data_IF_024853035662
#
_entry.id   IF_024853035662
#
_cell.length_a   1.000
_cell.length_b   1.000
_cell.length_c   1.000
_cell.angle_alpha   90.00
_cell.angle_beta   90.00
_cell.angle_gamma   90.00
#
_symmetry.space_group_name_H-M   'P 1'
#
loop_
_entity.id
_entity.type
_entity.pdbx_description
1 polymer ?
#
# COMPACT_ATOMS: atom_id res chain seq x y z
N UNK A 1 7.39 4.60 -6.29
CA UNK A 1 5.65 4.33 -6.62
C UNK A 1 5.77 5.70 -7.26
N UNK A 2 4.38 5.82 -8.53
CA UNK A 2 3.88 6.64 -8.89
C UNK A 2 2.55 7.33 -8.17
N UNK A 3 2.94 7.70 -7.12
CA UNK A 3 1.58 8.54 -6.10
C UNK A 3 1.28 10.09 -6.77
N UNK A 4 0.30 10.35 -6.95
CA UNK A 4 0.82 11.75 -7.44
C UNK A 4 -1.11 12.77 -6.56
N UNK A 5 -1.27 12.03 -5.79
CA UNK A 5 -2.31 12.13 -5.08
C UNK A 5 -2.72 11.76 -3.78
N UNK A 6 -2.91 12.24 -2.80
CA UNK A 6 -3.18 12.25 -1.07
C UNK A 6 -4.61 12.41 -1.09
N UNK A 7 -5.66 11.40 -1.10
CA UNK A 7 -6.57 12.05 -0.42
C UNK A 7 -6.74 11.65 1.56
N UNK A 8 -7.29 12.87 2.04
CA UNK A 8 -7.18 12.44 3.29
C UNK A 8 -8.53 12.51 4.03
N UNK A 9 -8.86 11.74 5.11
CA UNK A 9 -10.05 12.06 5.92
C UNK A 9 -9.48 13.23 6.93
N UNK A 10 -10.20 14.00 7.37
CA UNK A 10 -10.02 14.60 8.24
C UNK A 10 -10.48 14.39 9.97
N UNK A 11 -11.19 14.00 10.46
CA UNK A 11 -11.78 13.84 11.94
C UNK A 11 -11.44 12.61 12.12
N UNK A 12 -10.04 12.38 13.19
CA UNK A 12 -9.57 11.26 13.52
C UNK A 12 -8.33 10.88 13.06
N UNK A 13 -8.39 11.25 11.59
CA UNK A 13 -7.14 11.39 10.96
C UNK A 13 -6.35 12.11 11.18
N UNK A 14 -6.18 13.40 10.86
CA UNK A 14 -5.39 14.86 10.83
C UNK A 14 -6.08 15.37 12.27
N UNK A 15 -7.20 15.73 12.85
CA UNK A 15 -8.03 16.65 13.54
C UNK A 15 -8.55 15.71 14.82
N UNK A 16 -8.10 15.74 15.92
CA UNK A 16 -8.88 15.24 16.98
C UNK A 16 -9.50 16.29 17.61
N UNK A 17 -10.73 16.00 18.07
CA UNK A 17 -11.51 17.20 19.43
C UNK A 17 -12.01 16.31 20.37
N UNK A 18 -11.93 17.63 21.88
CA UNK A 18 -11.96 17.33 23.19
C UNK A 18 -13.96 16.31 23.57
N UNK A 19 -14.60 17.60 22.75
CA UNK A 19 -15.88 16.37 22.72
C UNK A 19 -15.92 15.26 21.74
N UNK A 20 -16.30 14.02 22.06
CA UNK A 20 -16.37 12.83 21.67
C UNK A 20 -17.54 12.69 21.02
N UNK A 21 -18.39 12.03 19.77
CA UNK A 21 -18.67 11.59 19.36
C UNK A 21 -20.44 11.22 20.03
N UNK A 22 -19.98 10.31 21.13
CA UNK A 22 -21.28 10.38 22.08
C UNK A 22 -22.05 11.55 22.35
N UNK A 23 -21.40 12.49 22.97
CA UNK A 23 -21.75 13.60 23.46
C UNK A 23 -22.62 14.52 22.23
N UNK A 24 -21.94 14.34 21.23
CA UNK A 24 -22.31 15.20 20.06
C UNK A 24 -23.97 14.25 19.59
N UNK A 25 -24.17 12.95 19.73
CA UNK A 25 -25.39 12.06 19.61
C UNK A 25 -26.58 13.07 20.96
N UNK A 26 -25.85 12.76 22.03
CA UNK A 26 -26.48 12.87 23.31
C UNK A 26 -27.41 14.35 23.07
N UNK A 27 -26.23 15.29 22.74
CA UNK A 27 -26.67 16.51 22.54
C UNK A 27 -27.53 16.77 21.35
N UNK A 28 -27.71 15.94 20.35
CA UNK A 28 -28.50 16.13 19.72
C UNK A 28 -29.71 15.43 19.07
N UNK A 29 -30.07 14.03 19.76
CA UNK A 29 -30.91 13.49 20.48
C UNK A 29 -31.90 14.41 21.49
N UNK A 30 -31.33 14.93 22.50
CA UNK A 30 -31.94 15.88 23.25
C UNK A 30 -32.78 17.03 22.36
N UNK A 31 -31.95 17.65 21.54
CA UNK A 31 -32.26 18.87 20.60
C UNK A 31 -34.10 18.32 19.95
N UNK A 32 -33.69 17.09 19.30
CA UNK A 32 -34.20 16.22 18.54
C UNK A 32 -35.95 15.98 19.30
N UNK A 33 -36.29 15.79 20.55
CA UNK A 33 -37.04 15.12 21.72
C UNK A 33 -37.38 16.98 22.23
N UNK A 34 -36.39 17.47 22.21
CA UNK A 34 -37.18 18.99 22.59
C UNK A 34 -37.97 19.50 21.49
N UNK A 35 -37.84 19.38 20.14
CA UNK A 35 -38.61 19.42 19.00
C UNK A 35 -39.42 18.93 18.49
N UNK A 36 -40.57 17.84 19.41
CA UNK A 36 -41.08 16.62 19.76
C UNK A 36 -41.07 15.61 18.53
N UNK A 37 -39.80 15.24 17.88
CA UNK A 37 -39.47 14.05 17.77
C UNK A 37 -39.61 12.43 18.53
N UNK A 38 -40.37 11.73 18.52
CA UNK A 38 -40.33 10.59 18.83
C UNK A 38 -39.14 9.52 18.90
N UNK A 39 -38.81 9.29 20.09
CA UNK A 39 -37.50 8.50 20.94
C UNK A 39 -37.89 7.37 19.63
N UNK A 40 -39.10 6.70 19.49
CA UNK A 40 -38.91 5.42 17.86
C UNK A 40 -38.55 5.86 16.69
N UNK A 41 -38.32 6.91 16.10
CA UNK A 41 -37.99 7.68 14.63
C UNK A 41 -36.17 8.47 15.01
N UNK A 42 -35.37 8.62 16.27
CA UNK A 42 -34.42 8.82 16.81
C UNK A 42 -33.43 7.86 16.93
N UNK A 43 -34.44 6.77 17.48
CA UNK A 43 -33.23 5.22 17.63
C UNK A 43 -31.78 5.57 18.06
N UNK A 44 -31.06 5.08 17.85
CA UNK A 44 -29.37 5.19 18.61
C UNK A 44 -28.20 6.63 17.38
N UNK A 45 -28.95 7.14 16.56
CA UNK A 45 -28.34 8.20 15.85
C UNK A 45 -27.23 7.09 15.27
N UNK A 46 -26.96 6.46 14.64
CA UNK A 46 -26.40 5.51 13.77
C UNK A 46 -26.34 5.46 12.07
N UNK A 47 -26.17 6.31 11.26
CA UNK A 47 -25.24 7.18 10.91
C UNK A 47 -26.31 8.58 11.43
N UNK A 48 -25.70 9.65 12.28
CA UNK A 48 -26.66 11.02 12.71
C UNK A 48 -27.45 11.53 11.10
N UNK A 49 -26.48 11.90 10.80
CA UNK A 49 -27.30 12.64 9.50
C UNK A 49 -28.27 12.00 8.22
N UNK A 50 -28.27 10.91 7.64
CA UNK A 50 -28.66 10.02 7.20
C UNK A 50 -30.08 9.73 8.55
N UNK A 51 -30.05 9.61 9.18
CA UNK A 51 -31.15 9.47 10.32
C UNK A 51 -31.85 10.86 10.37
N UNK A 52 -31.53 11.79 10.48
CA UNK A 52 -31.83 12.75 10.13
C UNK A 52 -32.67 13.44 8.50
N UNK A 53 -32.31 12.87 7.91
CA UNK A 53 -33.27 12.61 6.70
C UNK A 53 -34.55 11.84 6.67
N UNK A 54 -34.54 10.40 7.50
CA UNK A 54 -35.45 9.45 7.61
C UNK A 54 -36.88 10.38 8.63
N UNK A 55 -35.68 11.05 9.43
CA UNK A 55 -36.68 11.88 10.31
C UNK A 55 -37.77 13.02 9.89
N UNK A 56 -37.23 13.48 8.81
CA UNK A 56 -37.46 14.58 7.91
C UNK A 56 -38.59 14.26 7.16
N UNK A 57 -38.41 13.06 6.75
CA UNK A 57 -39.22 11.92 5.60
C UNK A 57 -40.95 11.71 5.77
N UNK A 58 -40.48 11.03 7.30
CA UNK A 58 -41.24 10.49 7.99
C UNK A 58 -42.11 12.03 8.79
N UNK A 59 -42.07 12.56 9.30
CA UNK A 59 -42.59 13.77 9.91
C UNK A 59 -42.67 14.74 9.35
N UNK A 60 -41.80 14.86 8.20
CA UNK A 60 -42.73 16.15 7.02
C UNK A 60 -41.80 17.43 7.74
N UNK A 61 -40.89 17.37 9.10
CA UNK A 61 -40.05 18.53 9.14
C UNK A 61 -38.74 18.98 8.40
N UNK A 62 -39.07 20.34 7.85
CA UNK A 62 -38.06 20.49 7.27
C UNK A 62 -36.44 20.15 7.15
N UNK A 63 -35.58 19.19 6.54
CA UNK A 63 -34.81 18.52 6.52
C UNK A 63 -33.17 19.78 6.83
N UNK A 64 -33.50 20.84 6.13
CA UNK A 64 -32.63 22.14 6.36
C UNK A 64 -32.44 22.64 8.03
N UNK A 65 -33.66 22.65 8.52
CA UNK A 65 -34.03 23.22 10.15
C UNK A 65 -33.58 21.36 10.74
N UNK A 66 -33.39 20.52 11.07
CA UNK A 66 -33.29 19.05 11.55
C UNK A 66 -31.39 19.04 11.07
N UNK A 67 -31.17 19.14 10.55
CA UNK A 67 -29.69 19.53 9.97
C UNK A 67 -29.22 20.58 10.36
N UNK A 68 -29.81 22.01 10.60
CA UNK A 68 -28.71 22.73 11.21
C UNK A 68 -28.48 22.41 12.82
N UNK A 69 -29.15 21.43 13.33
CA UNK A 69 -28.62 21.56 14.99
C UNK A 69 -27.30 20.31 14.76
N UNK A 70 -27.17 19.54 14.10
CA UNK A 70 -26.58 18.83 14.19
C UNK A 70 -24.86 19.65 13.66
N UNK A 71 -25.24 20.45 12.56
CA UNK A 71 -23.96 21.56 11.78
C UNK A 71 -23.46 22.50 13.31
N UNK A 72 -24.82 23.08 13.85
CA UNK A 72 -23.89 24.02 15.28
C UNK A 72 -23.74 23.17 16.10
N UNK A 73 -23.38 21.63 16.41
CA UNK A 73 -22.74 20.73 17.20
C UNK A 73 -21.89 20.74 16.77
N UNK A 74 -21.59 20.12 15.13
CA UNK A 74 -20.17 20.62 14.49
C UNK A 74 -19.25 21.53 14.65
N UNK A 75 -20.16 22.59 15.12
CA UNK A 75 -19.11 23.93 14.89
C UNK A 75 -18.70 23.87 15.97
N UNK A 76 -19.33 23.81 17.42
CA UNK A 76 -19.45 23.37 18.86
C UNK A 76 -17.64 22.95 18.72
N UNK A 77 -17.75 21.24 18.51
CA UNK A 77 -16.99 20.40 18.05
C UNK A 77 -15.60 21.08 17.56
N UNK A 78 -16.00 21.63 16.53
CA UNK A 78 -14.62 22.22 15.49
C UNK A 78 -13.68 23.45 16.22
N UNK A 79 -14.72 24.00 17.00
CA UNK A 79 -13.99 25.05 18.18
C UNK A 79 -12.98 24.77 19.37
N UNK A 80 -13.31 23.48 20.06
CA UNK A 80 -12.27 22.30 20.42
C UNK A 80 -11.53 21.33 20.13
N UNK A 81 -11.31 21.76 18.68
CA UNK A 81 -9.95 20.69 17.97
C UNK A 81 -8.98 21.35 18.40
N UNK A 82 -8.13 19.88 17.66
CA UNK A 82 -6.83 19.79 18.05
C UNK A 82 -6.17 19.61 16.84
N UNK A 83 -5.11 19.96 16.31
CA UNK A 83 -3.93 19.13 15.53
C UNK A 83 -3.79 17.83 15.64
N UNK A 84 -3.44 16.83 15.22
CA UNK A 84 -2.65 15.64 15.61
C UNK A 84 -1.21 15.59 15.76
N UNK A 85 -0.41 15.24 16.46
CA UNK A 85 1.09 15.51 16.57
C UNK A 85 1.36 15.03 15.24
N UNK A 86 2.18 15.76 14.39
CA UNK A 86 2.85 15.39 13.36
C UNK A 86 2.11 15.79 12.08
N UNK A 87 0.64 15.88 12.24
CA UNK A 87 0.24 16.08 11.10
C UNK A 87 0.78 17.18 10.05
N UNK A 88 0.76 18.50 10.57
CA UNK A 88 1.23 19.55 9.73
C UNK A 88 2.46 19.17 9.09
N UNK A 89 3.36 18.19 9.92
CA UNK A 89 4.72 18.15 9.25
C UNK A 89 4.56 17.30 8.11
N UNK A 90 3.44 16.33 8.32
CA UNK A 90 3.31 14.92 7.47
C UNK A 90 2.73 16.16 5.94
N UNK A 91 1.73 17.12 6.22
CA UNK A 91 1.18 17.70 4.97
C UNK A 91 2.47 18.78 4.07
N UNK A 92 3.86 19.55 5.32
CA UNK A 92 4.29 19.75 4.52
C UNK A 92 5.64 19.03 3.86
N UNK A 93 6.13 17.87 4.37
CA UNK A 93 6.59 16.54 3.57
C UNK A 93 5.93 16.21 2.15
N UNK A 94 4.38 16.25 2.21
CA UNK A 94 4.00 15.65 1.24
C UNK A 94 3.57 16.72 -0.12
N UNK A 95 3.45 18.17 0.33
CA UNK A 95 3.80 19.41 -0.69
C UNK A 95 4.82 19.58 -1.31
N UNK A 96 6.17 19.12 -0.53
CA UNK A 96 7.28 19.75 -0.94
C UNK A 96 7.76 18.55 -1.91
N UNK A 97 7.11 17.05 -1.61
CA UNK A 97 7.94 16.20 -2.50
C UNK A 97 6.19 16.75 -4.26
N UNK A 98 5.91 17.49 -4.29
CA UNK A 98 5.36 17.76 -5.21
C UNK A 98 3.81 17.06 -5.27
N UNK A 99 3.63 16.41 -3.87
CA UNK A 99 1.95 15.72 -4.02
C UNK A 99 0.74 16.70 -4.49
N UNK A 100 -0.38 16.61 -4.90
CA UNK A 100 -1.34 17.09 -4.27
C UNK A 100 -2.17 16.65 -3.76
N UNK A 101 -2.80 17.26 -2.95
CA UNK A 101 -3.74 16.93 -1.47
C UNK A 101 -4.87 17.57 -1.57
N UNK A 102 -5.76 16.11 -1.83
CA UNK A 102 -6.99 16.23 -1.09
C UNK A 102 -7.99 16.32 -0.06
N UNK A 103 -9.32 16.54 0.78
CA UNK A 103 -9.67 16.27 1.91
C UNK A 103 -11.32 15.97 1.67
N UNK A 104 -11.32 14.63 1.99
CA UNK A 104 -12.74 14.42 1.90
C UNK A 104 -13.23 13.94 3.67
N UNK A 105 -14.60 14.53 3.73
CA UNK A 105 -14.78 14.05 5.58
C UNK A 105 -16.31 14.06 5.56
N UNK A 106 -17.24 13.78 6.30
CA UNK A 106 -18.07 13.24 7.15
C UNK A 106 -18.89 14.52 7.61
N UNK A 107 -18.25 15.50 8.15
CA UNK A 107 -18.52 16.96 8.76
C UNK A 107 -19.04 17.32 7.26
N UNK A 108 -20.02 18.92 8.02
CA UNK A 108 -20.28 19.96 7.38
C UNK A 108 -19.63 20.81 6.68
N UNK A 109 -19.73 21.75 5.59
CA UNK A 109 -18.61 22.77 5.09
C UNK A 109 -18.36 23.80 6.23
N UNK A 110 -19.63 23.90 6.78
CA UNK A 110 -19.46 24.94 7.58
C UNK A 110 -18.00 24.57 8.62
N UNK A 111 -18.35 23.44 9.78
CA UNK A 111 -17.23 22.85 10.25
C UNK A 111 -16.02 22.43 9.63
N UNK A 112 -15.79 22.37 8.58
CA UNK A 112 -14.43 21.76 8.03
C UNK A 112 -13.92 22.99 7.69
N UNK A 113 -14.40 24.17 7.27
CA UNK A 113 -13.97 25.55 7.05
C UNK A 113 -13.44 26.02 8.66
N UNK A 114 -14.13 25.72 9.05
CA UNK A 114 -13.45 26.76 10.60
C UNK A 114 -12.24 25.71 11.68
N UNK A 115 -12.68 24.58 11.14
CA UNK A 115 -11.05 23.63 11.66
C UNK A 115 -10.08 23.86 10.99
N UNK A 116 -10.15 23.87 9.40
CA UNK A 116 -9.19 23.89 8.87
C UNK A 116 -8.43 25.24 8.93
N UNK A 117 -9.32 26.28 9.09
CA UNK A 117 -9.12 28.15 9.48
C UNK A 117 -8.27 28.08 10.37
N UNK A 118 -8.91 27.51 11.62
CA UNK A 118 -8.32 27.36 13.02
C UNK A 118 -6.89 26.88 13.32
N UNK A 119 -6.38 25.59 12.58
CA UNK A 119 -5.27 24.93 12.24
C UNK A 119 -4.14 25.58 11.32
N UNK A 120 -4.70 26.35 10.53
CA UNK A 120 -3.99 26.78 9.15
C UNK A 120 -3.28 25.73 8.45
N UNK A 121 -4.76 24.36 8.07
CA UNK A 121 -4.44 23.74 7.32
C UNK A 121 -5.11 23.52 5.60
N UNK A 122 -5.80 24.41 5.45
CA UNK A 122 -6.68 24.82 4.25
C UNK A 122 -5.65 25.04 2.84
N UNK A 123 -4.66 25.76 2.93
CA UNK A 123 -3.64 26.07 1.85
C UNK A 123 -2.81 24.72 1.34
N UNK A 124 -3.18 23.79 1.98
CA UNK A 124 -2.43 22.68 1.65
C UNK A 124 -2.96 21.71 0.74
N UNK A 125 -4.55 21.86 0.91
CA UNK A 125 -5.58 21.28 0.12
C UNK A 125 -5.84 21.71 -1.35
N UNK A 126 -5.83 21.10 -2.53
CA UNK A 126 -6.25 21.53 -3.89
C UNK A 126 -7.65 21.52 -4.21
N UNK A 127 -7.96 20.61 -3.43
CA UNK A 127 -9.65 20.13 -2.97
C UNK A 127 -9.85 19.36 -1.96
N UNK A 128 -11.09 20.14 -1.86
CA UNK A 128 -12.33 20.22 -0.46
C UNK A 128 -13.53 19.53 -0.65
N UNK A 129 -13.50 18.37 -0.41
CA UNK A 129 -15.14 17.57 -0.87
C UNK A 129 -16.02 17.39 0.96
N UNK A 130 -16.60 17.85 1.44
CA UNK A 130 -17.41 17.59 2.31
C UNK A 130 -19.02 16.71 2.21
N UNK A 131 -19.54 16.17 3.16
CA UNK A 131 -20.64 15.69 3.19
C UNK A 131 -21.80 16.27 1.95
N UNK A 132 -21.66 17.88 2.52
CA UNK A 132 -22.33 18.96 1.96
C UNK A 132 -22.59 18.66 0.33
N UNK A 133 -21.17 18.19 -0.10
CA UNK A 133 -20.71 18.35 -1.92
C UNK A 133 -21.43 16.91 -2.16
N UNK A 134 -22.05 16.06 -1.37
CA UNK A 134 -22.48 15.35 -2.40
C UNK A 134 -23.51 14.71 -2.07
N UNK A 135 -24.80 14.13 -2.75
CA UNK A 135 -26.05 13.52 -2.36
C UNK A 135 -25.25 12.52 -1.25
N UNK A 136 -26.53 12.65 0.09
CA UNK A 136 -26.56 11.80 0.85
C UNK A 136 -26.47 10.49 1.16
N UNK A 137 -27.08 9.93 0.01
CA UNK A 137 -26.74 8.08 -0.63
C UNK A 137 -25.42 8.05 -0.89
N UNK A 138 -24.00 9.12 -1.03
CA UNK A 138 -23.09 8.73 -1.78
C UNK A 138 -22.14 9.07 -0.24
N UNK A 139 -22.28 9.74 0.51
CA UNK A 139 -21.98 9.84 1.50
C UNK A 139 -20.82 9.14 2.10
N UNK A 140 -19.77 8.80 2.39
CA UNK A 140 -18.70 7.42 3.10
C UNK A 140 -19.12 6.83 4.16
N UNK A 141 -19.36 5.34 3.52
CA UNK A 141 -18.75 4.66 3.15
C UNK A 141 -18.97 4.33 1.64
N UNK A 142 -19.65 4.98 0.95
CA UNK A 142 -20.08 4.46 -0.47
C UNK A 142 -19.01 5.99 -0.42
N UNK A 143 -18.84 5.87 -2.53
CA UNK A 143 -17.42 6.01 -3.26
C UNK A 143 -18.15 7.68 -3.52
N UNK A 144 -18.88 7.98 -3.35
CA UNK A 144 -19.00 9.64 -3.66
C UNK A 144 -18.10 10.77 -3.52
N UNK A 145 -17.63 10.88 -2.53
CA UNK A 145 -16.64 12.20 -2.45
C UNK A 145 -15.46 11.65 -3.13
N UNK A 146 -14.94 10.25 -2.74
CA UNK A 146 -13.75 10.02 -3.91
C UNK A 146 -13.80 10.11 -5.29
N UNK A 147 -15.31 9.67 -6.04
CA UNK A 147 -15.47 9.87 -7.50
C UNK A 147 -15.51 11.32 -7.59
N UNK A 148 -15.86 12.42 -7.08
CA UNK A 148 -15.84 13.65 -7.35
C UNK A 148 -14.29 14.14 -7.49
N UNK A 149 -13.54 13.62 -6.19
CA UNK A 149 -12.39 13.54 -6.39
C UNK A 149 -11.51 13.49 -7.42
N UNK A 150 -11.92 12.11 -7.66
CA UNK A 150 -11.13 11.20 -9.35
C UNK A 150 -11.50 12.08 -10.10
N UNK A 151 -12.25 12.58 -10.62
CA UNK A 151 -13.22 13.47 -11.78
C UNK A 151 -12.33 14.70 -11.58
N UNK A 152 -12.15 15.01 -10.92
CA UNK A 152 -11.68 16.69 -10.98
C UNK A 152 -10.34 16.57 -11.03
N UNK A 153 -9.27 15.90 -10.98
CA UNK A 153 -7.63 15.56 -10.83
C UNK A 153 -7.41 14.86 -12.32
N UNK A 154 -8.33 14.15 -12.67
CA UNK A 154 -8.02 13.10 -13.77
C UNK A 154 -6.96 12.42 -13.78
N UNK A 155 -7.00 11.82 -12.17
CA UNK A 155 -5.95 10.82 -11.73
C UNK A 155 -6.04 9.49 -12.09
N UNK A 156 -5.90 8.65 -12.17
CA UNK A 156 -5.58 6.78 -11.94
C UNK A 156 -5.63 6.75 -10.88
N UNK A 157 -6.80 5.50 -10.56
CA UNK A 157 -6.85 5.16 -8.87
C UNK A 157 -5.47 4.86 -8.40
N UNK A 158 -5.02 3.72 -9.26
CA UNK A 158 -3.87 3.20 -8.78
C UNK A 158 -2.67 4.34 -8.60
N UNK A 159 -2.54 5.16 -8.87
CA UNK A 159 -1.83 6.84 -8.42
C UNK A 159 -2.51 7.39 -7.17
N UNK A 160 -3.29 7.02 -6.68
CA UNK A 160 -3.99 8.11 -5.19
C UNK A 160 -3.54 6.89 -4.49
N UNK A 161 -3.60 7.56 -3.21
CA UNK A 161 -3.72 6.88 -1.69
C UNK A 161 -4.38 7.85 -0.74
N UNK A 162 -5.68 7.00 -0.34
CA UNK A 162 -6.18 7.28 0.81
C UNK A 162 -6.12 7.00 2.11
N UNK A 163 -5.56 8.43 2.99
CA UNK A 163 -5.20 8.20 4.46
C UNK A 163 -6.86 8.26 5.28
N UNK A 164 -6.86 7.60 5.66
CA UNK A 164 -8.11 7.28 6.92
C UNK A 164 -7.53 6.58 8.17
N UNK A 165 -8.13 6.41 9.21
CA UNK A 165 -8.32 6.21 10.55
C UNK A 165 -9.46 5.24 11.23
N UNK A 166 -10.73 5.30 10.05
CA UNK A 166 -11.51 4.20 10.14
C UNK A 166 -11.72 3.64 8.96
N UNK A 167 -12.26 2.02 8.58
CA UNK A 167 -12.80 1.41 7.65
C UNK A 167 -13.65 2.54 6.86
N UNK A 168 -14.33 3.28 7.48
CA UNK A 168 -15.32 4.00 6.73
C UNK A 168 -14.53 5.07 5.63
N UNK A 169 -13.12 5.50 5.72
CA UNK A 169 -12.53 5.89 4.12
C UNK A 169 -11.51 4.94 3.49
N UNK A 170 -11.79 3.42 4.04
CA UNK A 170 -10.81 2.38 3.67
C UNK A 170 -11.85 1.44 2.15
N UNK A 171 -13.03 1.56 3.08
CA UNK A 171 -14.37 1.20 2.29
C UNK A 171 -14.45 1.65 0.51
N UNK A 172 -14.68 3.23 0.56
CA UNK A 172 -14.69 3.56 -0.52
C UNK A 172 -12.78 3.65 -1.76
N UNK A 173 -11.96 3.26 -0.60
CA UNK A 173 -10.42 3.34 -1.60
C UNK A 173 -10.64 2.04 -1.92
N UNK A 174 -10.81 0.79 -1.55
CA UNK A 174 -11.00 -0.41 -1.91
C UNK A 174 -11.82 -0.48 -3.04
N UNK A 175 -12.85 -0.06 -3.34
CA UNK A 175 -14.05 -0.43 -4.22
C UNK A 175 -13.56 0.53 -5.67
N UNK A 176 -12.34 1.34 -5.18
CA UNK A 176 -11.91 2.03 -6.21
C UNK A 176 -10.86 2.02 -6.81
N UNK A 177 -10.11 1.15 -6.28
CA UNK A 177 -8.88 0.39 -6.53
C UNK A 177 -7.48 1.19 -6.25
N UNK A 178 -7.71 2.03 -5.45
CA UNK A 178 -7.21 2.90 -4.95
C UNK A 178 -5.98 2.38 -3.83
N UNK A 179 -4.56 2.94 -3.48
CA UNK A 179 -4.05 2.74 -2.19
C UNK A 179 -4.50 3.09 -0.91
N UNK A 180 -4.30 2.58 0.15
CA UNK A 180 -4.53 3.11 1.29
C UNK A 180 -3.90 3.25 2.61
N UNK A 181 -4.03 3.90 3.14
CA UNK A 181 -3.18 4.32 4.63
C UNK A 181 -4.14 4.42 5.57
N UNK A 182 -3.92 3.24 6.72
CA UNK A 182 -4.58 3.43 8.07
C UNK A 182 -3.89 3.73 8.91
N UNK A 183 -4.09 5.01 9.60
CA UNK A 183 -3.86 5.16 11.28
C UNK A 183 -4.71 4.75 12.47
N UNK A 184 -3.72 3.69 12.73
CA UNK A 184 -4.62 3.05 13.83
C UNK A 184 -4.65 3.60 15.41
N UNK A 185 -3.48 4.76 15.69
CA UNK A 185 -3.11 5.19 17.11
C UNK A 185 -4.22 5.92 17.39
N UNK A 186 -4.66 6.73 16.42
CA UNK A 186 -5.81 8.02 16.96
C UNK A 186 -7.53 7.44 17.35
N UNK A 187 -7.55 6.70 18.59
CA UNK A 187 -8.60 6.27 18.84
C UNK A 187 -9.85 7.14 19.14
N UNK A 188 -9.52 8.30 18.97
CA UNK A 188 -10.68 9.66 19.17
C UNK A 188 -11.80 9.36 18.57
N UNK A 189 -12.65 8.32 19.24
CA UNK A 189 -14.27 8.02 18.97
C UNK A 189 -14.35 7.51 18.02
N UNK A 190 -13.61 6.30 18.32
CA UNK A 190 -14.05 4.42 17.55
C UNK A 190 -15.58 4.38 17.89
N UNK A 191 -16.28 4.48 17.38
CA UNK A 191 -18.13 3.72 17.15
C UNK A 191 -17.83 2.93 17.19
N UNK A 192 -18.78 1.74 18.24
CA UNK A 192 -18.62 0.30 18.47
C UNK A 192 -18.41 -0.86 16.90
N UNK A 193 -18.01 0.31 15.78
CA UNK A 193 -18.18 -1.22 14.30
C UNK A 193 -17.29 -0.94 13.76
N UNK A 194 -15.99 -1.79 14.19
CA UNK A 194 -15.17 -2.08 13.51
C UNK A 194 -15.23 -2.80 12.07
N UNK A 195 -15.36 -1.98 11.42
CA UNK A 195 -15.16 -2.57 10.13
C UNK A 195 -13.93 -3.07 9.68
N UNK A 196 -13.61 -4.74 9.92
CA UNK A 196 -12.86 -4.95 9.44
C UNK A 196 -12.21 -5.27 7.99
N UNK A 197 -11.73 -3.79 7.36
CA UNK A 197 -11.16 -3.42 5.74
C UNK A 197 -9.83 -3.77 6.06
N UNK A 198 -9.37 -4.34 5.11
CA UNK A 198 -7.68 -4.32 4.89
C UNK A 198 -7.12 -3.15 3.86
N UNK A 199 -6.56 -2.14 4.55
CA UNK A 199 -5.90 -1.32 4.08
C UNK A 199 -4.53 -1.82 3.16
N UNK A 200 -4.22 -0.70 2.56
CA UNK A 200 -2.76 -1.44 1.96
C UNK A 200 -1.55 -1.38 2.67
N UNK A 201 -1.49 -0.41 3.22
CA UNK A 201 -0.65 -0.05 4.26
C UNK A 201 -1.32 0.43 5.84
N UNK A 202 -0.79 0.25 6.62
CA UNK A 202 -1.05 0.42 8.20
C UNK A 202 0.29 0.75 8.96
N UNK A 203 -0.04 2.16 9.49
CA UNK A 203 0.79 3.00 10.77
C UNK A 203 0.11 3.13 11.80
N UNK A 204 0.48 3.25 12.94
CA UNK A 204 0.24 3.42 14.18
C UNK A 204 0.10 4.83 13.88
N UNK A 205 1.43 5.65 13.98
CA UNK A 205 0.98 7.24 13.91
C UNK A 205 1.19 7.90 12.82
N UNK A 206 0.58 9.14 12.62
CA UNK A 206 1.26 10.06 11.26
C UNK A 206 2.99 10.46 11.41
N UNK A 207 3.38 10.40 12.71
CA UNK A 207 4.88 10.35 12.64
C UNK A 207 5.00 8.67 11.81
N UNK A 208 4.76 8.01 12.03
CA UNK A 208 5.02 7.02 10.91
C UNK A 208 4.51 6.86 9.79
N UNK A 209 3.45 7.89 8.90
CA UNK A 209 3.29 7.85 7.85
C UNK A 209 4.22 8.41 7.27
N UNK A 210 4.83 9.70 8.07
CA UNK A 210 5.88 10.15 7.06
C UNK A 210 7.13 9.22 7.04
N UNK A 211 7.28 8.40 7.55
CA UNK A 211 8.43 7.15 7.45
C UNK A 211 8.16 6.16 6.63
N UNK A 212 6.70 5.76 6.50
CA UNK A 212 6.09 4.82 5.36
C UNK A 212 5.83 5.77 4.08
N UNK A 213 5.64 7.29 3.91
CA UNK A 213 5.46 7.65 2.46
C UNK A 213 6.79 7.83 2.00
N UNK A 214 8.08 8.23 3.14
CA UNK A 214 9.52 8.69 2.89
C UNK A 214 10.08 7.34 1.91
N UNK A 215 9.39 5.86 2.58
CA UNK A 215 10.24 4.81 2.27
C UNK A 215 9.45 4.54 0.02
N UNK A 216 7.86 4.73 0.62
CA UNK A 216 6.69 4.37 -0.49
C UNK A 216 7.41 5.29 -1.59
N UNK A 217 7.40 6.58 -1.53
CA UNK A 217 7.61 7.22 -2.89
C UNK A 217 9.02 7.19 -3.08
N UNK A 218 10.19 5.92 -2.38
CA UNK A 218 11.16 5.98 -3.44
C UNK A 218 11.91 4.58 -3.14
N UNK A 219 10.24 3.69 -3.25
CA UNK A 219 10.54 2.56 -3.68
C UNK A 219 10.70 2.39 -5.71
N UNK A 220 11.98 1.25 -5.44
CA UNK A 220 12.50 0.91 -6.96
C UNK A 220 12.08 -0.69 -6.89
N UNK A 221 12.01 -0.69 -8.63
CA UNK A 221 11.79 -2.11 -8.92
C UNK A 221 13.07 -2.76 -9.93
N UNK A 222 13.44 -3.95 -9.37
CA UNK A 222 14.54 -4.71 -10.43
C UNK A 222 13.54 -5.75 -11.08
N UNK A 223 13.71 -5.71 -12.14
CA UNK A 223 13.04 -6.84 -13.44
C UNK A 223 14.13 -7.55 -14.30
N UNK A 224 14.98 -8.89 -13.66
CA UNK A 224 15.62 -9.20 -14.15
C UNK A 224 15.35 -10.12 -15.49
N UNK A 225 16.19 -9.54 -16.94
CA UNK A 225 15.15 -10.37 -17.88
C UNK A 225 16.44 -11.39 -19.19
N UNK A 226 15.95 -12.49 -19.49
CA UNK A 226 16.30 -13.07 -20.35
C UNK A 226 15.76 -14.16 -21.15
N UNK A 227 15.88 -13.20 -22.40
CA UNK A 227 14.84 -13.93 -23.26
C UNK A 227 13.35 -14.11 -23.00
N UNK A 228 12.56 -12.73 -22.67
CA UNK A 228 11.55 -12.65 -22.33
C UNK A 228 10.16 -12.12 -22.93
N UNK A 229 11.17 -12.09 -24.50
CA UNK A 229 10.22 -10.84 -25.26
C UNK A 229 8.78 -11.43 -25.30
N UNK A 230 8.22 -12.50 -25.16
CA UNK A 230 6.73 -12.82 -25.05
C UNK A 230 6.14 -12.23 -23.94
N UNK A 231 6.82 -11.92 -22.58
CA UNK A 231 5.74 -11.64 -21.43
C UNK A 231 6.28 -10.30 -21.11
N UNK A 232 7.43 -9.86 -20.97
CA UNK A 232 8.01 -8.78 -20.62
C UNK A 232 7.30 -7.17 -20.67
N UNK A 233 6.83 -7.09 -22.20
CA UNK A 233 5.27 -6.25 -22.14
C UNK A 233 4.38 -5.75 -20.94
N UNK A 234 3.83 -6.70 -20.65
CA UNK A 234 2.63 -7.02 -20.04
C UNK A 234 2.56 -6.85 -18.63
N UNK A 235 4.52 -7.03 -18.11
CA UNK A 235 4.85 -7.36 -16.61
C UNK A 235 5.34 -6.18 -16.88
N UNK A 236 5.56 -4.77 -17.56
CA UNK A 236 5.83 -3.78 -17.83
C UNK A 236 4.48 -2.61 -17.94
N UNK A 237 3.72 -3.55 -18.41
CA UNK A 237 2.17 -2.69 -18.33
C UNK A 237 2.10 -3.06 -17.23
N UNK A 238 1.60 -3.34 -16.30
CA UNK A 238 1.09 -3.92 -14.93
C UNK A 238 2.03 -2.85 -14.50
N UNK A 239 3.14 -2.94 -13.99
CA UNK A 239 3.65 -2.23 -13.00
C UNK A 239 4.07 -0.95 -13.17
N UNK A 240 3.93 -0.42 -14.39
CA UNK A 240 3.55 1.73 -15.04
C UNK A 240 2.03 1.94 -14.36
N UNK A 241 1.17 0.75 -13.88
CA UNK A 241 0.23 1.64 -13.26
C UNK A 241 0.39 2.01 -11.84
N UNK A 242 1.60 1.39 -11.25
CA UNK A 242 1.87 1.77 -9.44
C UNK A 242 3.20 2.33 -10.11
N UNK A 243 4.05 2.13 -10.68
CA UNK A 243 5.60 2.75 -10.54
C UNK A 243 6.14 3.57 -11.57
N UNK A 244 7.02 4.90 -11.26
CA UNK A 244 7.38 5.86 -12.12
C UNK A 244 8.54 4.57 -13.31
N UNK A 245 8.67 5.10 -14.38
CA UNK A 245 9.23 4.36 -15.69
C UNK A 245 10.46 4.31 -15.03
N UNK A 246 11.16 6.03 -14.53
CA UNK A 246 12.49 5.84 -13.69
C UNK A 246 12.88 5.03 -12.45
N UNK A 247 11.68 4.03 -12.09
CA UNK A 247 11.85 3.57 -11.18
C UNK A 247 11.84 2.16 -11.12
N UNK A 248 11.52 1.47 -11.91
CA UNK A 248 11.39 0.07 -13.04
C UNK A 248 12.83 0.15 -13.89
N UNK A 249 13.42 -0.73 -13.07
CA UNK A 249 15.04 -1.71 -13.51
C UNK A 249 14.87 -2.21 -14.11
N UNK A 250 14.54 -2.69 -15.56
CA UNK A 250 15.00 -3.91 -15.76
C UNK A 250 15.92 -4.42 -16.65
N UNK A 251 17.04 -5.26 -16.29
CA UNK A 251 18.49 -5.93 -15.88
C UNK A 251 18.19 -6.69 -17.12
N UNK A 252 18.70 -6.29 -18.19
CA UNK A 252 18.21 -7.42 -19.54
C UNK A 252 20.22 -7.84 -19.36
N UNK A 253 20.01 -9.10 -19.12
CA UNK A 253 20.96 -10.27 -19.09
C UNK A 253 21.31 -10.72 -20.26
N UNK A 254 21.89 -9.77 -21.20
CA UNK A 254 22.22 -10.29 -22.95
C UNK A 254 21.62 -11.13 -23.62
N UNK A 255 19.72 -11.08 -23.65
CA UNK A 255 19.26 -11.58 -24.28
C UNK A 255 19.47 -11.59 -25.75
N UNK A 256 19.12 -12.55 -26.55
CA UNK A 256 18.94 -12.72 -27.99
C UNK A 256 17.75 -12.57 -28.91
N UNK A 257 16.35 -12.11 -28.21
CA UNK A 257 15.43 -11.91 -28.27
C UNK A 257 15.11 -10.30 -28.19
N UNK A 258 14.11 -9.98 -28.55
CA UNK A 258 13.59 -8.61 -28.17
C UNK A 258 13.45 -8.10 -27.07
N UNK A 259 13.82 -8.61 -25.78
CA UNK A 259 13.85 -8.28 -24.58
C UNK A 259 14.16 -6.62 -24.43
N UNK A 260 14.96 -6.88 -24.46
CA UNK A 260 15.45 -5.21 -24.74
C UNK A 260 14.82 -4.12 -25.67
N UNK A 261 14.32 -4.22 -26.59
CA UNK A 261 14.12 -3.31 -27.01
C UNK A 261 12.57 -3.12 -26.90
N UNK A 262 11.94 -3.98 -26.33
CA UNK A 262 11.24 -4.19 -26.00
C UNK A 262 10.61 -3.13 -24.28
N UNK A 263 11.74 -3.20 -23.73
CA UNK A 263 11.97 -2.50 -22.35
C UNK A 263 11.99 -1.33 -22.39
N UNK A 264 13.17 -0.60 -23.91
CA UNK A 264 13.56 0.60 -23.92
C UNK A 264 11.86 1.23 -24.42
N UNK A 265 11.19 0.45 -25.27
CA UNK A 265 10.06 0.95 -26.18
C UNK A 265 9.13 1.51 -24.93
N UNK A 266 8.98 0.82 -23.85
CA UNK A 266 8.25 1.20 -22.39
C UNK A 266 8.29 2.12 -21.78
N UNK A 267 9.98 2.73 -22.15
CA UNK A 267 10.51 3.99 -21.33
C UNK A 267 11.26 3.86 -20.06
N UNK A 268 11.13 2.45 -19.68
CA UNK A 268 11.49 2.28 -18.18
C UNK A 268 13.37 2.39 -18.25
N UNK A 269 13.65 2.19 -17.37
CA UNK A 269 15.65 2.09 -17.03
C UNK A 269 15.90 0.83 -17.90
N UNK A 270 16.65 1.01 -18.26
CA UNK A 270 16.90 -0.74 -18.88
C UNK A 270 18.66 -0.48 -18.55
N UNK A 271 19.04 -1.75 -17.89
CA UNK A 271 21.16 -2.04 -17.91
C UNK A 271 21.42 -3.24 -18.37
N UNK A 272 22.00 -3.50 -19.15
CA UNK A 272 22.53 -4.33 -20.10
C UNK A 272 24.16 -5.42 -19.77
N UNK A 273 23.61 -6.42 -19.77
CA UNK A 273 25.27 -6.93 -19.67
C UNK A 273 25.66 -7.21 -21.00
N UNK A 274 26.77 -7.28 -21.27
CA UNK A 274 27.60 -8.14 -22.18
C UNK A 274 27.60 -9.56 -22.83
N UNK A 275 27.55 -9.83 -21.61
CA UNK A 275 27.13 -11.63 -21.46
C UNK A 275 26.37 -11.73 -20.52
N UNK A 276 25.93 -13.46 -20.51
CA UNK A 276 24.62 -13.86 -19.70
C UNK A 276 25.40 -14.21 -18.40
N UNK A 277 25.28 -13.24 -17.36
CA UNK A 277 25.66 -13.32 -15.84
C UNK A 277 24.54 -14.32 -14.93
N UNK A 278 23.72 -14.21 -15.32
CA UNK A 278 22.72 -15.36 -14.21
C UNK A 278 21.82 -14.08 -13.82
N UNK A 279 21.17 -14.85 -12.83
CA UNK A 279 19.48 -14.06 -12.47
C UNK A 279 20.49 -13.29 -11.22
N UNK A 280 21.70 -13.85 -10.85
CA UNK A 280 22.20 -13.17 -9.82
C UNK A 280 23.11 -11.61 -9.95
N UNK A 281 24.06 -11.75 -10.90
CA UNK A 281 24.47 -11.14 -11.34
C UNK A 281 23.75 -9.92 -11.77
N UNK A 282 22.57 -10.37 -12.54
CA UNK A 282 21.35 -8.91 -13.02
C UNK A 282 20.78 -8.61 -11.79
N UNK A 283 20.61 -9.57 -10.83
CA UNK A 283 19.76 -8.61 -9.63
C UNK A 283 20.94 -7.59 -9.00
N UNK A 284 22.16 -8.07 -8.70
CA UNK A 284 23.52 -7.45 -8.09
C UNK A 284 23.43 -6.04 -9.09
N UNK A 285 23.44 -6.24 -10.11
CA UNK A 285 23.46 -4.67 -10.94
C UNK A 285 22.06 -4.04 -11.02
N UNK A 286 21.17 -4.01 -10.91
CA UNK A 286 20.19 -3.65 -10.12
C UNK A 286 19.75 -3.24 -8.73
N UNK A 287 20.02 -3.93 -8.21
CA UNK A 287 19.41 -3.74 -6.61
C UNK A 287 21.03 -2.29 -6.12
N UNK A 288 22.23 -2.50 -6.64
CA UNK A 288 23.01 -1.60 -6.77
C UNK A 288 23.08 -0.17 -7.56
N UNK A 289 22.15 -0.39 -8.68
CA UNK A 289 21.61 0.95 -9.47
C UNK A 289 20.75 1.49 -8.79
N UNK A 290 19.80 0.79 -8.10
CA UNK A 290 18.67 1.32 -7.29
C UNK A 290 18.85 1.90 -5.75
N UNK A 291 20.16 1.11 -5.07
CA UNK A 291 20.68 2.03 -4.20
C UNK A 291 21.51 3.33 -4.40
N UNK A 292 22.31 3.16 -5.85
CA UNK A 292 23.10 4.67 -5.80
C UNK A 292 22.21 5.97 -6.37
N UNK A 293 20.67 5.45 -6.83
CA UNK A 293 19.74 6.21 -7.51
C UNK A 293 18.64 6.89 -5.82
N UNK A 294 19.28 6.22 -4.74
CA UNK A 294 18.64 6.88 -3.48
C UNK A 294 17.31 5.75 -3.52
N UNK A 295 17.27 4.72 -3.54
CA UNK A 295 16.08 3.57 -3.62
C UNK A 295 16.15 3.59 -1.49
N UNK A 296 14.57 3.97 -1.12
CA UNK A 296 14.49 3.21 0.17
C UNK A 296 13.70 2.20 0.00
N UNK A 297 13.17 1.51 -0.75
CA UNK A 297 12.82 -0.02 -0.60
C UNK A 297 13.02 -0.46 -1.81
N UNK A 298 13.59 -1.78 -2.23
CA UNK A 298 13.86 -2.24 -4.00
C UNK A 298 12.90 -3.53 -3.68
N UNK A 299 11.98 -3.59 -4.24
CA UNK A 299 11.50 -4.78 -5.12
C UNK A 299 12.38 -5.82 -6.07
N UNK A 300 12.05 -6.90 -5.94
CA UNK A 300 12.69 -7.82 -7.06
C UNK A 300 11.05 -8.70 -7.86
N UNK A 301 11.15 -8.39 -9.38
CA UNK A 301 10.26 -8.83 -9.72
C UNK A 301 10.52 -9.52 -11.20
N UNK A 302 10.30 -10.92 -11.41
CA UNK A 302 10.49 -11.63 -12.55
C UNK A 302 9.62 -11.26 -13.42
N UNK A 303 10.53 -11.16 -15.08
CA UNK A 303 10.37 -10.58 -16.23
C UNK A 303 8.93 -11.93 -16.83
N UNK A 304 8.98 -13.10 -16.14
CA UNK A 304 8.57 -13.87 -17.04
C UNK A 304 6.58 -14.31 -17.02
N UNK A 305 6.40 -13.16 -15.93
CA UNK A 305 4.85 -12.98 -15.85
C UNK A 305 4.19 -13.77 -14.67
N UNK A 306 5.04 -14.73 -13.65
CA UNK A 306 4.42 -15.48 -12.46
C UNK A 306 4.14 -14.74 -11.51
N UNK A 307 4.48 -13.57 -11.86
CA UNK A 307 4.05 -12.39 -10.57
C UNK A 307 2.98 -11.30 -10.79
N UNK A 308 2.26 -11.08 -9.97
CA UNK A 308 0.68 -10.36 -9.83
C UNK A 308 1.61 -9.17 -8.91
N UNK A 309 1.01 -7.51 -9.40
CA UNK A 309 1.83 -6.35 -9.07
C UNK A 309 0.76 -6.22 -7.91
N UNK A 310 -0.60 -6.89 -7.45
CA UNK A 310 -0.94 -7.27 -6.03
C UNK A 310 -0.08 -7.40 -5.03
N UNK A 311 0.22 -8.79 -5.42
CA UNK A 311 1.47 -9.01 -4.60
C UNK A 311 2.56 -8.86 -4.04
N UNK A 312 3.22 -8.26 -5.29
CA UNK A 312 4.07 -7.06 -5.00
C UNK A 312 3.60 -6.30 -4.18
N UNK A 313 2.60 -5.55 -3.94
CA UNK A 313 2.15 -4.51 -3.26
C UNK A 313 1.59 -5.22 -1.86
N UNK A 314 1.87 -6.21 -1.46
CA UNK A 314 1.71 -6.98 -0.35
C UNK A 314 2.73 -7.66 0.24
N UNK A 315 3.92 -8.08 -0.81
CA UNK A 315 5.02 -7.99 -0.29
C UNK A 315 5.88 -7.01 0.27
N UNK A 316 5.46 -6.11 -0.24
CA UNK A 316 6.29 -4.67 0.26
C UNK A 316 5.47 -4.25 1.40
N UNK A 317 4.72 -4.46 1.89
CA UNK A 317 3.79 -3.44 2.96
C UNK A 317 4.53 -3.65 4.49
N UNK A 318 4.98 -4.85 4.79
CA UNK A 318 5.46 -4.83 6.44
C UNK A 318 6.94 -4.13 6.08
N UNK A 319 7.75 -3.95 4.87
CA UNK A 319 8.58 -3.44 4.52
C UNK A 319 8.46 -2.06 4.48
N UNK A 320 7.43 -0.98 4.09
CA UNK A 320 6.84 0.11 3.48
C UNK A 320 6.57 0.66 5.08
N UNK A 321 6.14 -0.41 5.79
CA UNK A 321 5.04 -0.35 7.34
C UNK A 321 7.02 0.09 8.67
N UNK A 322 7.83 -0.50 7.68
CA UNK A 322 9.29 -0.39 8.40
C UNK A 322 9.08 -1.65 9.91
N UNK A 323 8.26 -2.19 9.80
CA UNK A 323 7.82 -3.75 10.62
C UNK A 323 9.10 -5.02 10.05
N UNK A 324 9.61 -4.84 8.82
CA UNK A 324 10.67 -5.45 8.52
C UNK A 324 11.61 -5.15 7.69
N UNK A 325 13.02 -5.91 7.57
CA UNK A 325 13.88 -5.68 6.76
C UNK A 325 13.92 -6.11 5.51
N UNK A 326 13.37 -7.33 5.47
CA UNK A 326 13.10 -7.94 4.18
C UNK A 326 11.98 -8.83 4.04
N UNK A 327 10.74 -9.00 2.96
CA UNK A 327 10.38 -9.49 2.73
C UNK A 327 10.14 -10.40 1.52
N UNK A 328 9.72 -11.83 1.45
CA UNK A 328 9.57 -12.71 0.25
C UNK A 328 8.29 -13.26 0.28
N UNK A 329 7.94 -13.06 -1.24
CA UNK A 329 6.24 -13.84 -1.17
C UNK A 329 6.35 -14.90 -0.96
N UNK A 330 5.72 -15.90 -0.41
CA UNK A 330 5.43 -17.10 -0.25
C UNK A 330 3.82 -17.75 -1.19
N UNK A 331 4.25 -18.82 -1.99
CA UNK A 331 3.62 -19.28 -3.02
C UNK A 331 2.71 -20.35 -2.12
N UNK A 332 3.51 -21.23 -0.93
CA UNK A 332 3.50 -22.00 -0.25
C UNK A 332 2.56 -21.69 1.04
N UNK A 333 2.44 -20.56 1.38
CA UNK A 333 1.23 -20.05 2.72
C UNK A 333 0.21 -19.73 1.60
N UNK A 334 0.53 -19.33 0.39
CA UNK A 334 -0.77 -18.82 -0.55
C UNK A 334 -1.71 -20.22 -1.30
N UNK A 335 -2.67 -19.81 -2.00
CA UNK A 335 -3.43 -21.02 -2.77
C UNK A 335 -2.13 -22.07 -3.43
N UNK A 336 -2.02 -23.42 -3.74
CA UNK A 336 -1.16 -24.01 -3.52
C UNK A 336 -1.82 -25.17 -4.74
N UNK A 337 -3.25 -24.84 -4.99
CA UNK A 337 -4.30 -25.44 -5.95
C UNK A 337 -3.59 -25.95 -7.33
N UNK A 338 -2.60 -24.95 -7.78
CA UNK A 338 -2.04 -25.09 -9.16
C UNK A 338 -0.68 -25.32 -9.09
N UNK A 339 0.13 -25.36 -8.07
CA UNK A 339 1.58 -26.14 -8.10
C UNK A 339 2.07 -27.29 -8.43
N UNK A 340 2.94 -27.54 -9.39
CA UNK A 340 3.42 -29.33 -9.66
C UNK A 340 3.64 -29.41 -8.58
N UNK A 341 4.03 -30.96 -8.59
CA UNK A 341 4.33 -31.60 -6.93
C UNK A 341 5.97 -31.76 -6.56
N UNK A 342 6.64 -31.69 -8.13
CA UNK A 342 8.20 -31.44 -8.52
C UNK A 342 8.66 -30.41 -8.28
N UNK A 343 7.94 -29.41 -7.86
CA UNK A 343 8.71 -28.26 -7.57
C UNK A 343 8.43 -28.09 -6.34
N UNK A 344 7.18 -28.55 -5.49
CA UNK A 344 7.26 -28.20 -4.21
C UNK A 344 8.23 -29.30 -3.34
N UNK A 345 9.29 -30.30 -3.84
CA UNK A 345 9.66 -31.50 -3.33
C UNK A 345 11.23 -30.79 -3.61
N UNK A 346 11.45 -29.88 -4.38
CA UNK A 346 12.81 -29.31 -4.60
C UNK A 346 12.62 -28.10 -4.14
N UNK A 347 11.83 -27.31 -3.73
CA UNK A 347 11.66 -26.22 -2.55
C UNK A 347 11.94 -26.37 -1.28
N UNK A 348 11.07 -27.71 -0.93
CA UNK A 348 11.60 -28.01 0.36
C UNK A 348 13.05 -28.27 0.84
N UNK A 349 13.56 -29.12 -0.18
CA UNK A 349 15.65 -29.40 -0.04
C UNK A 349 16.20 -27.93 0.23
N UNK A 350 15.97 -26.78 -0.73
CA UNK A 350 16.30 -25.70 -0.49
C UNK A 350 16.13 -25.10 0.61
N UNK A 351 14.59 -25.24 0.84
CA UNK A 351 13.94 -24.51 2.04
C UNK A 351 15.02 -24.89 3.33
N UNK A 352 15.00 -26.37 3.37
CA UNK A 352 15.37 -26.92 4.49
C UNK A 352 17.29 -26.23 5.01
N UNK A 353 18.01 -26.22 3.47
CA UNK A 353 19.26 -25.78 3.66
C UNK A 353 19.15 -24.44 4.17
N UNK A 354 18.16 -23.56 3.81
CA UNK A 354 17.98 -22.15 4.29
C UNK A 354 17.97 -21.97 5.53
N UNK A 355 16.55 -23.01 6.36
CA UNK A 355 16.57 -23.22 7.44
C UNK A 355 17.76 -23.53 8.18
N UNK A 356 18.59 -24.22 7.62
CA UNK A 356 19.73 -24.45 8.85
C UNK A 356 20.86 -23.29 8.84
N UNK A 357 21.19 -22.25 7.58
CA UNK A 357 21.60 -21.25 7.93
C UNK A 357 20.86 -19.88 8.38
N UNK A 358 20.05 -19.87 8.32
CA UNK A 358 19.51 -19.12 8.58
C UNK A 358 18.38 -18.54 10.05
N UNK A 359 18.51 -19.93 10.65
CA UNK A 359 17.70 -20.35 11.47
C UNK A 359 16.24 -20.07 11.98
N UNK A 360 15.48 -19.84 10.38
CA UNK A 360 14.71 -19.24 10.25
C UNK A 360 13.84 -19.99 9.43
N UNK A 361 12.64 -20.45 9.13
CA UNK A 361 12.16 -21.59 8.50
C UNK A 361 11.21 -20.79 7.56
N UNK A 362 11.71 -20.86 6.41
CA UNK A 362 11.18 -19.75 5.61
C UNK A 362 10.86 -21.09 4.22
N UNK A 363 9.10 -20.89 4.05
CA UNK A 363 8.38 -21.81 3.24
C UNK A 363 8.99 -21.70 1.67
N UNK A 364 9.39 -20.22 1.41
CA UNK A 364 9.44 -20.53 -0.37
C UNK A 364 10.86 -19.76 -0.34
N UNK A 365 11.92 -20.11 -0.10
CA UNK A 365 13.34 -19.74 -0.16
C UNK A 365 13.52 -19.17 -1.83
N UNK A 366 12.97 -19.63 -2.70
CA UNK A 366 13.47 -19.31 -4.14
C UNK A 366 12.38 -18.75 -5.06
N UNK A 367 11.28 -17.53 -4.02
CA UNK A 367 10.50 -16.93 -4.53
C UNK A 367 11.19 -15.63 -5.45
N UNK A 368 11.12 -15.38 -6.95
CA UNK A 368 11.62 -14.03 -6.98
C UNK A 368 10.81 -13.02 -6.74
N UNK A 369 9.90 -12.63 -6.41
CA UNK A 369 8.95 -11.94 -5.41
C UNK A 369 9.37 -11.61 -4.13
N UNK A 370 10.45 -10.14 -3.50
CA UNK A 370 10.74 -10.15 -2.52
C UNK A 370 10.63 -8.61 -2.38
N UNK A 371 11.06 -8.13 -1.48
CA UNK A 371 10.86 -6.50 -1.42
C UNK A 371 12.06 -6.36 0.09
N UNK A 372 13.27 -5.61 -0.02
CA UNK A 372 14.25 -5.26 1.01
C UNK A 372 13.98 -3.58 1.14
N UNK A 373 14.41 -3.45 2.53
CA UNK A 373 14.59 -1.84 2.85
C UNK A 373 16.27 -1.55 2.56
N UNK A 374 16.43 0.00 2.17
CA UNK A 374 17.10 0.36 2.18
C UNK A 374 18.95 -0.11 2.53
N UNK A 375 18.48 -0.43 3.86
CA UNK A 375 19.86 -0.91 5.10
C UNK A 375 20.08 -2.10 4.73
N UNK A 376 19.02 -2.81 4.73
CA UNK A 376 19.07 -4.22 4.34
C UNK A 376 19.59 -4.26 2.95
N UNK A 377 19.26 -3.92 1.49
CA UNK A 377 19.68 -4.30 0.28
C UNK A 377 21.45 -3.86 0.35
N UNK A 378 21.47 -2.44 1.82
CA UNK A 378 22.80 -2.02 1.36
C UNK A 378 24.20 -2.97 1.54
N UNK A 379 23.62 -3.74 2.95
CA UNK A 379 24.63 -5.25 3.40
C UNK A 379 24.57 -6.27 2.85
N UNK A 380 23.55 -6.64 1.91
CA UNK A 380 23.89 -7.61 1.34
C UNK A 380 24.99 -8.12 0.01
N UNK A 381 25.61 -9.00 0.40
CA UNK A 381 26.78 -8.70 -1.08
C UNK A 381 26.61 -10.57 -1.78
N UNK A 382 26.16 -9.77 -3.10
CA UNK A 382 25.92 -11.27 -4.09
C UNK A 382 26.83 -11.43 -4.60
N UNK A 383 27.21 -12.85 -4.04
CA UNK A 383 28.34 -13.65 -4.91
C UNK A 383 28.21 -14.84 -5.82
N UNK A 384 26.72 -15.29 -5.41
CA UNK A 384 25.99 -16.23 -6.59
C UNK A 384 25.82 -15.16 -7.90
N UNK A 385 26.14 -15.80 -8.87
CA UNK A 385 25.94 -15.13 -10.51
C UNK A 385 24.62 -15.47 -10.96
N UNK A 386 24.14 -17.06 -10.55
CA UNK A 386 23.29 -17.60 -10.76
C UNK A 386 22.16 -18.42 -9.61
N UNK A 387 20.80 -19.34 -9.90
CA UNK A 387 19.84 -19.48 -9.60
C UNK A 387 20.16 -19.45 -7.28
N UNK A 388 21.12 -19.77 -6.95
CA UNK A 388 21.73 -19.87 -5.91
C UNK A 388 21.58 -18.56 -4.96
N UNK A 389 21.30 -17.46 -5.78
CA UNK A 389 21.09 -15.71 -5.21
C UNK A 389 19.92 -15.90 -4.37
N UNK A 390 18.75 -16.87 -5.25
CA UNK A 390 17.51 -16.80 -4.37
C UNK A 390 18.28 -17.47 -2.52
N UNK A 391 18.66 -18.06 -2.35
CA UNK A 391 19.11 -18.63 -0.81
C UNK A 391 20.21 -17.58 -0.44
N UNK A 392 21.16 -17.10 -0.79
CA UNK A 392 22.22 -16.09 -0.54
C UNK A 392 21.55 -15.01 -0.48
N UNK A 393 20.65 -14.24 -0.75
CA UNK A 393 19.44 -13.04 -0.38
C UNK A 393 19.24 -13.61 0.95
N UNK A 394 18.53 -14.34 1.50
CA UNK A 394 18.00 -14.60 2.86
C UNK A 394 19.56 -14.81 3.75
N UNK A 395 20.25 -15.78 3.18
CA UNK A 395 21.60 -16.14 3.77
C UNK A 395 22.43 -14.70 4.53
N UNK A 396 22.56 -13.93 3.99
CA UNK A 396 23.15 -12.63 4.04
C UNK A 396 22.16 -11.50 4.83
N UNK A 397 21.05 -11.21 4.40
CA UNK A 397 19.83 -10.44 4.95
C UNK A 397 20.00 -11.58 6.90
N UNK A 398 19.74 -12.46 7.07
CA UNK A 398 19.66 -13.32 8.08
C UNK A 398 21.48 -13.04 9.19
N UNK A 399 22.84 -13.30 8.16
CA UNK A 399 24.15 -12.81 9.03
C UNK A 399 23.80 -11.32 9.26
N UNK A 400 23.47 -10.60 8.75
CA UNK A 400 22.89 -9.29 9.07
C UNK A 400 21.93 -9.05 9.69
N UNK A 401 21.42 -9.62 10.60
CA UNK A 401 20.55 -9.93 11.63
C UNK A 401 19.45 -9.11 11.57
N UNK A 402 19.10 -9.34 9.96
CA UNK A 402 17.71 -7.90 9.25
C UNK A 402 16.72 -9.10 9.44
N UNK A 403 15.72 -8.55 9.19
CA UNK A 403 14.04 -9.02 10.51
C UNK A 403 13.56 -9.23 8.79
N UNK A 404 13.26 -10.54 8.71
CA UNK A 404 12.50 -11.31 7.82
C UNK A 404 11.27 -11.62 7.71
N UNK A 405 10.16 -11.65 6.94
CA UNK A 405 8.61 -11.67 7.00
C UNK A 405 8.72 -12.55 5.34
N UNK A 406 7.62 -13.64 5.69
CA UNK A 406 6.53 -14.24 4.64
C UNK A 406 5.87 -13.92 4.69
N UNK A 407 5.37 -13.32 3.22
CA UNK A 407 3.80 -12.74 3.17
C UNK A 407 2.99 -13.51 1.71
N UNK A 408 2.15 -14.51 2.21
CA UNK A 408 1.25 -15.37 1.27
C UNK A 408 0.95 -14.23 -0.06
N UNK A 409 1.94 -15.12 -1.44
CA UNK A 409 1.05 -14.77 -2.93
C UNK A 409 0.52 -15.74 -3.56
N UNK A 410 -0.17 -15.37 -4.68
CA UNK A 410 -0.97 -16.22 -5.58
C UNK A 410 -0.18 -16.84 -6.66
N UNK A 411 0.17 -18.06 -6.77
CA UNK A 411 0.53 -18.99 -7.43
C UNK A 411 0.27 -18.56 -8.96
N UNK A 412 1.10 -18.12 -9.80
CA UNK A 412 0.30 -18.26 -11.64
C UNK A 412 1.22 -19.24 -12.28
N UNK A 413 0.63 -20.14 -13.37
CA UNK A 413 1.05 -20.79 -13.90
C UNK A 413 0.15 -20.74 -15.18
N UNK A 414 1.05 -20.22 -16.25
CA UNK A 414 1.20 -20.21 -17.81
C UNK A 414 1.31 -21.57 -18.36
N UNK A 415 1.27 -21.80 -19.65
CA UNK A 415 1.87 -22.93 -20.57
C UNK A 415 3.08 -22.89 -20.79
N UNK A 416 3.40 -21.74 -21.14
CA UNK A 416 4.65 -21.16 -21.18
C UNK A 416 5.96 -21.43 -20.21
N UNK A 417 5.36 -21.12 -18.47
CA UNK A 417 5.70 -21.15 -17.52
C UNK A 417 6.02 -22.43 -16.87
N UNK A 418 5.00 -23.49 -17.35
CA UNK A 418 5.28 -24.16 -16.39
C UNK A 418 6.55 -25.58 -17.27
N UNK A 419 6.80 -24.74 -18.74
CA UNK A 419 7.52 -25.70 -19.40
C UNK A 419 8.63 -24.79 -19.26
N UNK A 420 9.02 -24.12 -18.86
CA UNK A 420 10.10 -23.22 -18.03
C UNK A 420 10.53 -23.50 -16.44
N UNK A 421 11.59 -24.57 -16.12
CA UNK A 421 12.16 -25.18 -14.67
C UNK A 421 13.16 -25.87 -14.87
N UNK A 422 14.30 -25.41 -14.16
CA UNK A 422 15.26 -26.35 -13.99
C UNK A 422 15.07 -27.27 -13.49
N UNK A 423 16.14 -28.91 -13.87
CA UNK A 423 16.08 -30.05 -13.24
C UNK A 423 16.43 -29.82 -11.70
N UNK A 424 15.36 -29.91 -11.05
CA UNK A 424 15.12 -30.04 -9.47
C UNK A 424 16.68 -30.82 -8.85
N UNK A 425 16.91 -31.59 -9.52
CA UNK A 425 18.54 -32.21 -9.26
C UNK A 425 19.67 -31.43 -9.40
N UNK A 426 20.14 -30.91 -9.97
CA UNK A 426 21.04 -29.78 -10.90
C UNK A 426 20.58 -28.34 -9.81
N UNK A 427 19.62 -28.07 -9.65
CA UNK A 427 19.59 -26.89 -8.95
C UNK A 427 19.65 -27.12 -7.27
N UNK A 428 19.86 -28.29 -6.67
CA UNK A 428 20.01 -28.96 -5.47
C UNK A 428 21.66 -28.73 -5.16
N UNK A 429 21.90 -29.41 -6.28
CA UNK A 429 23.81 -29.60 -6.34
C UNK A 429 24.22 -28.75 -6.60
N UNK A 430 23.72 -27.25 -7.20
CA UNK A 430 24.02 -26.10 -7.15
C UNK A 430 24.08 -25.35 -6.11
N UNK A 431 23.19 -25.38 -5.26
CA UNK A 431 23.22 -25.18 -4.32
C UNK A 431 23.94 -25.70 -2.43
N UNK A 432 23.73 -26.78 -2.75
CA UNK A 432 24.61 -27.61 -1.94
C UNK A 432 26.07 -27.27 -1.91
N UNK A 433 26.99 -27.12 -2.99
CA UNK A 433 28.49 -26.84 -3.56
C UNK A 433 28.50 -25.56 -2.61
N UNK A 434 27.52 -24.31 -3.38
CA UNK A 434 27.96 -23.59 -3.01
C UNK A 434 27.63 -22.65 -1.58
N UNK A 435 27.15 -23.31 -1.01
CA UNK A 435 26.75 -23.32 0.56
C UNK A 435 27.88 -24.06 1.19
N UNK A 436 29.03 -24.66 0.57
CA UNK A 436 29.95 -25.40 1.40
C UNK A 436 30.97 -24.61 0.87
N UNK A 437 30.94 -23.52 -0.24
CA UNK A 437 32.33 -22.57 -0.27
C UNK A 437 32.09 -21.20 0.67
N UNK A 438 30.83 -20.97 0.48
CA UNK A 438 30.51 -19.86 1.44
C UNK A 438 30.35 -20.38 3.55
N UNK A 439 30.74 -21.22 3.76
CA UNK A 439 31.25 -21.38 5.16
C UNK A 439 32.65 -21.89 5.47
N UNK A 440 33.40 -22.03 4.14
CA UNK A 440 34.88 -21.76 4.33
C UNK A 440 35.23 -20.28 4.50
#
# INVERSE_FOLDING_TARGET
>A
MDVQLIVFDLDGTLIGASMDFTKIKEKLRNKLLEEGIPEELIGDLTPMYETLVQISQKTGISFEHLHSFLVNLEVERAKESYLFEGARELLEFLKDKGLKLALMTRSSRKATELTLKKHKIKEFFNLIITRDDVSWKDVKPNNGHLKVILDYFKVPSTKVVVVGDHGYDLIPANALGTLSVLITSNESGRMSFKIDEEATFEVKTIKEAISLFKRLLNTYIVVPAYNEEKTIANVLEDLLKYFKEKEIIVVDDGSKDRTKEIAIEKGVVVLSHLVNRGLGGALGTGIRYALLKGAEAIITFDADGQHLVEDALKVMKPVIEGKTDFAIGSRLKGDTSQMPLVKKIGNFVLDFITFIFTRNYITDSQSGLRCLNRQCASKIRITCDRYAVSSELLIEASRHKCKIAEVPIRAVYTEYTKKKGTNVLEGVKIAFNLLLDKLR
#
